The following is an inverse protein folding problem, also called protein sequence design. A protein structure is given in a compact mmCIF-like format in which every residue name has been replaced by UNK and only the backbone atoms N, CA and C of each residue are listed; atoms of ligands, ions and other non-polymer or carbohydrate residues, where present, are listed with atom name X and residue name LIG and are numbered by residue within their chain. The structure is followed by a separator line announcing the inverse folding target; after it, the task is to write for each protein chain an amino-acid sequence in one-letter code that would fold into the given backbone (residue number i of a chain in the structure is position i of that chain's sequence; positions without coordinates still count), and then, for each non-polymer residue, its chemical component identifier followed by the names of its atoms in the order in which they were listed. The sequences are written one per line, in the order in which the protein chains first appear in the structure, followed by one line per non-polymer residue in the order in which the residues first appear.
data_IF_644616674119
#
_entry.id   IF_644616674119
#
_cell.length_a   1.000
_cell.length_b   1.000
_cell.length_c   1.000
_cell.angle_alpha   90.00
_cell.angle_beta   90.00
_cell.angle_gamma   90.00
#
_symmetry.space_group_name_H-M   'P 1'
#
loop_
_entity.id
_entity.type
_entity.pdbx_description
1 polymer ?
#
# COMPACT_ATOMS: atom_id res chain seq x y z
N UNK A 1 -17.75 12.34 -23.99
CA UNK A 1 -16.93 11.24 -24.50
C UNK A 1 -16.73 10.66 -22.81
N UNK A 2 -17.53 10.12 -22.34
CA UNK A 2 -17.44 9.38 -21.03
C UNK A 2 -15.80 9.51 -20.87
N UNK A 3 -14.98 10.42 -19.80
CA UNK A 3 -13.24 9.89 -19.11
C UNK A 3 -13.45 8.90 -18.38
N UNK A 4 -12.99 8.10 -18.20
CA UNK A 4 -12.40 6.45 -17.41
C UNK A 4 -11.09 6.38 -16.91
N UNK A 5 -10.11 7.72 -17.26
CA UNK A 5 -8.88 6.86 -17.15
C UNK A 5 -8.72 7.85 -15.31
N UNK A 6 -9.24 7.96 -14.97
CA UNK A 6 -8.84 8.34 -13.35
C UNK A 6 -10.12 8.24 -12.25
N UNK A 7 -10.30 7.42 -11.19
CA UNK A 7 -10.69 7.33 -9.77
C UNK A 7 -10.45 8.71 -9.48
N UNK A 8 -11.09 9.85 -9.60
CA UNK A 8 -11.63 10.77 -8.89
C UNK A 8 -12.49 10.95 -8.21
N UNK A 9 -12.30 11.16 -6.86
CA UNK A 9 -13.77 11.46 -6.08
C UNK A 9 -14.59 12.12 -6.47
N UNK A 10 -16.18 12.78 -6.60
CA UNK A 10 -16.80 13.59 -6.64
C UNK A 10 -17.19 14.75 -5.74
N UNK A 11 -16.80 16.06 -6.51
CA UNK A 11 -16.39 16.89 -5.51
C UNK A 11 -17.37 17.16 -4.35
N UNK A 12 -18.62 17.07 -4.55
CA UNK A 12 -19.65 16.47 -3.64
C UNK A 12 -19.72 15.87 -2.26
N UNK A 13 -18.45 14.67 -2.61
CA UNK A 13 -18.09 13.73 -1.59
C UNK A 13 -17.02 14.50 -0.46
N UNK A 14 -16.65 15.73 -0.80
CA UNK A 14 -15.57 15.88 0.53
C UNK A 14 -16.03 17.05 1.37
N UNK A 15 -15.80 16.13 2.45
CA UNK A 15 -16.25 16.17 3.92
C UNK A 15 -15.59 17.44 4.38
N UNK A 16 -16.03 19.09 3.38
CA UNK A 16 -14.58 20.42 3.62
C UNK A 16 -15.82 21.23 4.83
N UNK A 17 -16.40 21.22 5.52
CA UNK A 17 -17.04 21.35 6.56
C UNK A 17 -16.18 21.04 8.07
N UNK A 18 -16.09 19.46 7.96
CA UNK A 18 -15.68 18.88 9.15
C UNK A 18 -14.41 19.27 9.11
N UNK A 19 -14.11 18.93 7.70
CA UNK A 19 -12.00 19.32 7.45
C UNK A 19 -11.41 20.64 8.07
N UNK A 20 -12.54 21.52 8.09
CA UNK A 20 -12.08 22.97 8.65
C UNK A 20 -12.00 22.54 10.10
N UNK A 21 -13.56 22.64 10.55
CA UNK A 21 -13.38 22.11 12.22
C UNK A 21 -12.53 20.85 12.78
N UNK A 22 -11.84 19.95 12.37
CA UNK A 22 -11.07 19.35 13.06
C UNK A 22 -9.62 19.74 12.39
N UNK A 23 -9.41 20.35 11.83
CA UNK A 23 -8.31 21.05 11.29
C UNK A 23 -8.16 22.37 12.76
N UNK A 24 -9.27 23.34 12.73
CA UNK A 24 -8.91 24.15 13.65
C UNK A 24 -8.89 23.48 15.42
N UNK A 25 -9.75 22.30 15.73
CA UNK A 25 -9.52 21.79 16.57
C UNK A 25 -7.62 21.44 16.95
N UNK A 26 -7.16 20.55 15.85
CA UNK A 26 -5.69 20.24 15.75
C UNK A 26 -4.85 21.20 15.99
N UNK A 27 -5.36 22.97 15.79
CA UNK A 27 -4.43 23.92 15.36
C UNK A 27 -4.60 24.55 17.05
N UNK A 28 -5.89 24.06 17.87
CA UNK A 28 -5.66 24.95 19.13
C UNK A 28 -5.21 23.54 20.05
N UNK A 29 -5.27 22.96 20.12
CA UNK A 29 -4.76 21.62 20.69
C UNK A 29 -3.28 21.35 20.87
N UNK A 30 -2.93 21.54 19.53
CA UNK A 30 -1.48 20.98 19.40
C UNK A 30 -0.41 21.42 18.08
N UNK A 31 -1.03 22.89 17.91
CA UNK A 31 -0.31 23.33 16.30
C UNK A 31 1.09 23.89 16.62
N UNK A 32 1.54 24.00 17.54
CA UNK A 32 2.58 24.37 17.45
C UNK A 32 3.64 22.95 17.46
N UNK A 33 2.89 22.02 18.22
CA UNK A 33 4.14 20.69 17.70
C UNK A 33 3.93 20.43 16.80
N UNK A 34 2.58 20.07 16.33
CA UNK A 34 2.26 19.67 14.47
C UNK A 34 2.60 20.69 13.17
N UNK A 35 3.11 21.93 13.68
CA UNK A 35 4.11 22.68 12.67
C UNK A 35 5.53 22.61 13.00
N UNK A 36 5.84 22.16 13.80
CA UNK A 36 7.33 22.07 14.08
C UNK A 36 7.43 20.46 13.07
N UNK A 37 8.78 20.41 13.58
CA UNK A 37 9.89 19.18 12.62
C UNK A 37 9.41 18.25 13.89
N UNK A 38 9.26 17.14 13.14
CA UNK A 38 8.88 15.66 14.48
C UNK A 38 9.86 14.83 13.93
N UNK A 39 9.85 13.90 14.98
CA UNK A 39 10.93 12.55 14.44
C UNK A 39 10.49 11.59 13.26
N UNK A 40 11.36 10.74 13.15
CA UNK A 40 11.84 10.20 11.95
C UNK A 40 10.46 9.39 11.22
N UNK A 41 9.48 8.58 12.60
CA UNK A 41 8.23 7.98 12.15
C UNK A 41 7.00 8.82 12.19
N UNK A 42 7.63 9.84 12.18
CA UNK A 42 6.53 10.54 11.86
C UNK A 42 5.77 11.52 13.06
N UNK A 43 4.22 12.47 13.40
CA UNK A 43 3.93 12.98 13.90
C UNK A 43 3.14 11.97 15.03
N UNK A 44 3.32 11.99 16.38
CA UNK A 44 3.44 10.95 17.40
C UNK A 44 1.99 10.84 17.66
N UNK A 45 1.21 11.55 18.25
CA UNK A 45 -0.15 11.15 18.06
C UNK A 45 -1.11 10.94 17.54
N UNK A 46 -0.92 10.86 15.45
CA UNK A 46 -1.01 11.04 14.51
C UNK A 46 -0.77 9.08 15.02
N UNK A 47 1.25 8.61 14.92
CA UNK A 47 1.00 7.65 15.14
C UNK A 47 0.57 6.52 16.24
N UNK A 48 0.05 7.09 17.60
CA UNK A 48 -0.56 6.55 18.45
C UNK A 48 -1.97 5.98 17.95
N UNK A 49 -2.90 7.34 17.72
CA UNK A 49 -4.50 6.70 16.64
C UNK A 49 -4.07 6.04 15.81
N UNK A 50 -3.22 5.61 15.37
CA UNK A 50 -3.73 4.71 14.22
C UNK A 50 -3.22 3.33 14.91
N UNK A 51 -2.23 3.23 15.88
CA UNK A 51 -1.95 2.09 16.44
C UNK A 51 -3.22 1.55 17.44
N UNK A 52 -3.88 2.00 18.20
CA UNK A 52 -4.56 2.42 19.13
C UNK A 52 -6.02 1.26 17.66
N UNK A 53 -6.51 2.16 16.20
CA UNK A 53 -7.25 1.57 15.58
C UNK A 53 -6.84 0.28 14.98
N UNK A 54 -5.68 0.24 14.67
CA UNK A 54 -5.28 -1.20 13.69
C UNK A 54 -4.70 -1.88 15.11
N UNK A 55 -5.08 -1.79 16.42
CA UNK A 55 -4.44 -2.75 17.30
C UNK A 55 -2.87 -3.06 17.13
N UNK A 56 -1.85 -2.38 16.83
CA UNK A 56 -0.65 -2.80 16.32
C UNK A 56 0.48 -1.89 17.41
N UNK A 57 1.70 -1.97 17.35
CA UNK A 57 2.68 -1.24 18.14
C UNK A 57 3.31 -0.54 17.45
N UNK A 58 3.17 0.78 17.81
CA UNK A 58 3.90 2.17 17.31
C UNK A 58 5.06 2.17 16.83
N UNK A 59 6.19 0.99 17.06
CA UNK A 59 7.13 0.97 16.31
C UNK A 59 7.28 0.62 15.07
N UNK A 60 5.83 -0.47 14.88
CA UNK A 60 5.41 -0.88 13.50
C UNK A 60 5.11 0.36 12.11
N UNK A 61 4.78 1.49 12.92
CA UNK A 61 3.86 2.50 11.81
C UNK A 61 4.92 3.85 11.50
N UNK A 62 4.77 4.04 10.25
CA UNK A 62 5.54 5.21 9.64
C UNK A 62 4.53 6.09 8.82
N UNK A 63 4.57 7.09 9.22
CA UNK A 63 4.09 7.76 8.78
C UNK A 63 4.64 8.85 7.05
N UNK A 64 3.80 8.65 5.62
CA UNK A 64 4.86 9.36 5.07
C UNK A 64 3.32 10.41 4.14
N UNK A 65 3.80 10.38 2.89
CA UNK A 65 3.08 11.51 1.95
C UNK A 65 2.55 10.75 0.86
N UNK A 66 1.84 9.11 1.30
CA UNK A 66 1.46 8.57 0.12
C UNK A 66 1.76 7.48 0.60
N UNK A 67 0.99 6.54 -0.30
CA UNK A 67 1.41 4.66 -0.13
C UNK A 67 2.17 4.69 -1.48
N UNK A 68 2.54 5.63 -2.11
CA UNK A 68 3.66 5.65 -3.34
C UNK A 68 5.02 5.72 -2.83
N UNK A 69 5.12 7.11 -2.09
CA UNK A 69 6.05 7.42 -1.38
C UNK A 69 6.99 6.31 -0.23
N UNK A 70 6.03 5.89 0.33
CA UNK A 70 6.11 4.51 0.98
C UNK A 70 6.42 3.46 0.56
N UNK A 71 6.07 2.94 -0.68
CA UNK A 71 6.24 2.04 -1.81
C UNK A 71 7.68 2.53 -1.74
N UNK A 72 8.03 3.53 -2.39
CA UNK A 72 9.16 3.78 -3.13
C UNK A 72 10.46 3.59 -1.78
N UNK A 73 10.40 3.80 -0.64
CA UNK A 73 10.82 3.70 0.45
C UNK A 73 11.30 2.18 0.75
N UNK A 74 10.45 1.51 0.94
CA UNK A 74 10.40 0.25 0.89
C UNK A 74 11.28 -0.51 -0.41
N UNK A 75 11.48 0.05 -1.22
CA UNK A 75 12.42 -0.28 -2.85
C UNK A 75 13.27 -0.21 -2.61
N UNK A 76 13.78 0.79 -1.76
CA UNK A 76 15.37 1.21 -1.70
C UNK A 76 15.86 0.81 -0.40
N UNK A 77 14.91 0.24 0.59
CA UNK A 77 15.44 -0.48 1.56
C UNK A 77 15.63 -2.29 1.70
N UNK A 78 15.13 -2.54 1.12
CA UNK A 78 14.54 -4.09 0.94
C UNK A 78 14.94 -4.71 -0.56
N UNK A 79 15.25 -3.70 -1.60
CA UNK A 79 15.39 -4.20 -2.75
C UNK A 79 17.15 -3.89 -3.38
N UNK A 80 17.60 -4.25 -4.75
CA UNK A 80 19.00 -3.64 -5.50
C UNK A 80 18.18 -3.86 -6.77
N UNK A 81 18.71 -3.43 -7.63
CA UNK A 81 18.30 -3.29 -9.48
C UNK A 81 18.64 -4.94 -9.59
N UNK A 82 17.83 -5.66 -10.38
CA UNK A 82 18.08 -6.75 -11.00
C UNK A 82 17.11 -7.55 -10.01
N UNK A 83 16.65 -7.59 -8.83
CA UNK A 83 15.77 -7.85 -7.87
C UNK A 83 14.56 -8.28 -8.43
N UNK A 84 13.92 -9.48 -8.28
CA UNK A 84 12.76 -9.93 -8.72
C UNK A 84 11.74 -9.43 -7.39
N UNK A 85 10.32 -8.86 -8.10
CA UNK A 85 9.08 -8.82 -7.25
C UNK A 85 7.75 -9.32 -8.16
N UNK A 86 6.37 -9.91 -7.00
CA UNK A 86 5.49 -10.06 -7.70
C UNK A 86 4.71 -8.70 -7.45
N UNK A 87 4.06 -8.93 -8.47
CA UNK A 87 2.59 -8.00 -8.36
C UNK A 87 1.26 -8.86 -9.02
N UNK A 88 0.76 -8.24 -8.82
CA UNK A 88 -0.97 -8.16 -9.39
C UNK A 88 -0.94 -7.88 -11.06
N UNK A 89 -1.39 -8.85 -11.96
CA UNK A 89 -1.73 -8.49 -13.49
C UNK A 89 -3.38 -8.62 -13.60
N UNK A 90 -3.69 -7.32 -13.82
CA UNK A 90 -3.07 -6.33 -14.04
C UNK A 90 -2.91 -5.70 -12.75
N UNK A 91 -2.00 -4.80 -12.84
CA UNK A 91 -1.80 -4.10 -11.41
C UNK A 91 -1.77 -2.46 -11.37
N UNK A 92 -1.51 -1.70 -10.58
CA UNK A 92 -2.08 -0.29 -10.43
C UNK A 92 -0.22 0.17 -11.21
N UNK A 93 -0.55 0.94 -12.18
CA UNK A 93 0.19 1.22 -13.10
C UNK A 93 1.95 1.74 -12.58
N UNK A 94 0.96 2.77 -11.70
CA UNK A 94 2.34 4.05 -10.93
C UNK A 94 3.23 2.62 -9.60
N UNK A 95 2.64 1.98 -9.25
CA UNK A 95 3.59 0.95 -8.43
C UNK A 95 4.11 0.78 -9.62
N UNK A 96 3.96 -0.30 -10.99
CA UNK A 96 4.58 -0.75 -11.87
C UNK A 96 5.75 -0.08 -12.68
N UNK A 97 5.97 1.31 -12.42
CA UNK A 97 6.22 2.19 -12.74
C UNK A 97 7.49 2.62 -12.60
N UNK A 98 7.18 2.71 -11.11
CA UNK A 98 8.00 2.91 -9.35
C UNK A 98 8.71 1.73 -9.69
N UNK A 99 8.64 0.54 -9.27
CA UNK A 99 9.02 -0.78 -9.16
C UNK A 99 10.44 -0.88 -10.39
N UNK A 100 9.41 -0.95 -11.76
CA UNK A 100 10.90 -0.49 -12.96
C UNK A 100 12.05 -0.02 -12.87
N UNK A 101 11.31 1.83 -12.45
CA UNK A 101 12.56 2.76 -12.75
C UNK A 101 13.72 2.87 -11.18
N UNK A 102 12.77 1.76 -10.11
CA UNK A 102 14.45 1.25 -9.53
C UNK A 102 14.94 0.11 -10.08
N UNK A 103 14.86 -0.47 -10.77
CA UNK A 103 15.51 -1.26 -11.70
C UNK A 103 15.44 -2.88 -11.07
N UNK A 104 13.57 -2.79 -10.82
CA UNK A 104 13.33 -4.48 -10.33
C UNK A 104 12.63 -5.04 -11.49
N UNK A 105 12.55 -6.15 -11.15
CA UNK A 105 11.79 -7.22 -12.41
C UNK A 105 10.71 -7.57 -11.82
N UNK A 106 9.41 -6.59 -12.33
CA UNK A 106 7.96 -7.28 -11.41
C UNK A 106 7.90 -8.55 -12.47
N UNK A 107 7.34 -9.57 -11.47
CA UNK A 107 6.78 -10.57 -11.97
C UNK A 107 5.17 -10.41 -12.26
N UNK A 108 4.14 -10.30 -12.78
CA UNK A 108 2.89 -10.75 -12.89
C UNK A 108 2.14 -11.79 -12.71
N UNK A 109 1.32 -12.06 -11.39
CA UNK A 109 0.32 -13.41 -10.85
C UNK A 109 -0.98 -12.72 -11.54
N UNK A 110 -1.99 -13.60 -12.23
CA UNK A 110 -3.20 -13.71 -12.82
C UNK A 110 -4.09 -13.11 -11.63
N UNK A 111 -5.32 -12.44 -11.53
CA UNK A 111 -6.26 -12.04 -11.22
C UNK A 111 -7.20 -12.76 -11.39
N UNK A 112 -8.09 -14.08 -10.45
CA UNK A 112 -9.41 -14.35 -11.01
C UNK A 112 -10.41 -13.39 -10.32
N UNK A 113 -11.78 -13.43 -9.91
CA UNK A 113 -12.79 -13.33 -9.21
C UNK A 113 -12.52 -12.44 -7.82
N UNK A 114 -11.62 -13.12 -7.18
CA UNK A 114 -11.84 -13.07 -6.05
C UNK A 114 -10.18 -12.39 -5.63
N UNK A 115 -9.24 -12.46 -6.22
CA UNK A 115 -7.47 -12.28 -5.87
C UNK A 115 -6.87 -12.84 -6.93
N UNK A 116 -5.54 -12.98 -6.52
CA UNK A 116 -4.62 -13.98 -7.65
C UNK A 116 -4.93 -15.44 -7.49
N UNK A 117 -4.47 -15.84 -8.67
CA UNK A 117 -4.33 -17.00 -9.15
C UNK A 117 -3.69 -17.68 -8.10
N UNK A 118 -3.60 -18.73 -7.11
CA UNK A 118 -2.86 -19.36 -5.97
C UNK A 118 -2.22 -20.82 -6.71
N UNK A 119 -2.28 -21.31 -7.92
CA UNK A 119 -1.33 -22.20 -8.30
C UNK A 119 -0.16 -21.64 -8.82
N UNK A 120 -0.85 -20.44 -9.69
CA UNK A 120 0.29 -19.94 -10.76
C UNK A 120 1.70 -18.97 -9.83
N UNK A 121 0.94 -18.39 -8.19
CA UNK A 121 1.51 -18.18 -7.33
C UNK A 121 2.26 -19.40 -6.83
N UNK A 122 1.89 -20.54 -6.74
CA UNK A 122 2.77 -21.44 -5.86
C UNK A 122 3.78 -21.75 -7.13
N UNK A 123 3.68 -21.63 -8.40
CA UNK A 123 4.61 -22.00 -8.86
C UNK A 123 5.21 -20.75 -9.36
N UNK A 124 5.39 -19.68 -9.13
CA UNK A 124 5.91 -18.56 -9.74
C UNK A 124 7.01 -18.34 -8.47
N UNK A 125 6.32 -18.92 -7.07
CA UNK A 125 7.75 -19.01 -5.91
C UNK A 125 8.49 -20.74 -5.79
N UNK A 126 8.54 -21.25 -6.69
CA UNK A 126 9.07 -22.73 -6.66
C UNK A 126 10.71 -22.12 -7.95
N UNK A 127 10.21 -20.82 -8.54
CA UNK A 127 11.06 -20.85 -9.81
C UNK A 127 11.81 -19.30 -9.22
N UNK A 128 11.06 -18.75 -8.84
CA UNK A 128 11.59 -17.03 -7.97
C UNK A 128 11.64 -16.68 -6.76
N UNK A 129 12.54 -15.97 -6.46
CA UNK A 129 12.63 -15.75 -4.56
C UNK A 129 12.47 -14.12 -4.67
N UNK A 130 10.94 -13.61 -4.87
CA UNK A 130 10.68 -12.30 -4.95
C UNK A 130 11.19 -11.54 -3.53
N UNK A 131 11.27 -10.31 -3.67
CA UNK A 131 12.00 -9.23 -1.88
C UNK A 131 10.42 -9.33 -2.14
N UNK A 132 9.27 -8.88 -2.29
CA UNK A 132 7.80 -8.69 -1.86
C UNK A 132 6.98 -8.93 -2.93
N UNK A 133 5.89 -9.24 -2.50
CA UNK A 133 4.43 -9.29 -3.63
C UNK A 133 4.03 -7.83 -3.14
N UNK A 134 3.68 -7.25 -4.22
CA UNK A 134 2.94 -5.67 -4.08
C UNK A 134 1.33 -6.28 -4.70
N UNK A 135 0.07 -6.26 -3.50
CA UNK A 135 -0.64 -6.74 -4.13
C UNK A 135 -1.72 -5.55 -3.86
N UNK A 136 -3.03 -5.48 -3.90
CA UNK A 136 -3.92 -4.80 -3.30
C UNK A 136 -5.30 -5.24 -3.00
N UNK A 137 -5.91 -5.89 -1.59
CA UNK A 137 -6.55 -6.83 -1.23
C UNK A 137 -7.94 -6.36 -1.42
N UNK A 138 -8.13 -4.57 -1.66
CA UNK A 138 -9.70 -4.33 -1.32
C UNK A 138 -9.36 -3.80 -2.50
N UNK A 139 -10.77 -3.37 -2.77
CA UNK A 139 -10.75 -2.93 -4.22
C UNK A 139 -9.85 -2.45 -5.20
N UNK A 140 -9.20 -3.72 -5.73
CA UNK A 140 -8.18 -3.63 -6.49
C UNK A 140 -7.97 -2.70 -7.81
N UNK A 141 -7.03 -2.31 -7.96
CA UNK A 141 -6.75 -1.21 -9.37
C UNK A 141 -5.80 -1.87 -10.34
N UNK A 142 -6.82 -1.84 -11.34
CA UNK A 142 -7.80 -1.72 -11.65
C UNK A 142 -9.24 -2.45 -11.93
N UNK A 143 -8.91 -3.47 -11.10
CA UNK A 143 -9.94 -4.78 -11.61
C UNK A 143 -11.38 -4.60 -10.24
N UNK A 144 -11.17 -4.20 -9.30
CA UNK A 144 -11.98 -3.50 -8.50
C UNK A 144 -12.17 -5.20 -7.57
N UNK A 145 -11.44 -6.30 -7.73
CA UNK A 145 -11.71 -7.03 -6.66
C UNK A 145 -11.29 -6.90 -5.83
N UNK A 146 -12.54 -7.95 -4.61
CA UNK A 146 -11.73 -8.18 -3.61
C UNK A 146 -11.53 -9.06 -3.23
N UNK A 147 -10.04 -9.06 -2.61
CA UNK A 147 -9.58 -10.52 -1.83
C UNK A 147 -10.35 -11.50 -1.03
N UNK A 148 -10.77 -12.79 -1.14
CA UNK A 148 -11.33 -13.03 -0.10
C UNK A 148 -10.69 -13.99 1.07
N UNK A 149 -11.61 -14.04 2.35
CA UNK A 149 -10.55 -14.35 2.92
C UNK A 149 -9.45 -15.54 3.17
N UNK A 150 -10.04 -16.67 2.33
CA UNK A 150 -9.28 -17.76 2.22
C UNK A 150 -7.88 -17.36 1.55
N UNK A 151 -7.96 -16.64 0.21
CA UNK A 151 -6.79 -16.35 -0.46
C UNK A 151 -6.14 -15.66 0.23
N UNK A 152 -6.06 -14.36 1.55
CA UNK A 152 -5.66 -13.90 2.30
C UNK A 152 -4.74 -14.71 2.99
N UNK A 153 -5.26 -15.81 3.51
CA UNK A 153 -4.54 -16.37 4.50
C UNK A 153 -3.41 -17.18 3.94
N UNK A 154 -4.13 -18.18 2.82
CA UNK A 154 -3.38 -19.01 1.77
C UNK A 154 -2.27 -17.67 1.20
N UNK A 155 -1.54 -16.80 1.12
CA UNK A 155 -1.06 -15.79 0.55
C UNK A 155 -0.36 -15.49 1.98
N UNK A 156 -0.89 -15.26 3.02
CA UNK A 156 0.10 -15.08 4.48
C UNK A 156 0.95 -16.16 4.83
N UNK A 157 0.35 -17.40 4.50
CA UNK A 157 1.06 -18.56 4.87
C UNK A 157 2.29 -18.94 3.78
N UNK A 158 1.87 -18.64 2.25
CA UNK A 158 2.99 -18.67 1.44
C UNK A 158 4.31 -17.90 2.07
N UNK A 159 3.77 -16.28 2.31
CA UNK A 159 4.93 -15.90 2.72
C UNK A 159 5.52 -16.19 3.79
N UNK A 160 5.51 -16.69 4.65
CA UNK A 160 5.84 -17.23 6.11
C UNK A 160 6.79 -18.39 5.49
N UNK A 161 6.28 -19.18 4.19
CA UNK A 161 7.08 -20.54 3.91
C UNK A 161 8.50 -20.26 3.05
N UNK A 162 7.74 -19.21 1.99
CA UNK A 162 8.97 -18.77 0.98
C UNK A 162 10.28 -17.55 1.59
N UNK A 163 9.96 -16.99 3.01
CA UNK A 163 10.72 -15.75 3.22
C UNK A 163 10.54 -14.77 2.69
#
# INVERSE_FOLDING_TARGET
MINLTRGVPAPESYALAEFAECFKKAMEEDGAKAMSYVASPGYEPLIHLIADQEKINVDQIVIGNGSLELLQFLTYTETQPGDCVFVESPSYDRANLLMKRRGLNPIGIPLETDGVDLNVLQDALKKHQPKFFYLIPDFQNPMGVTYSLEKRKTIAELAQKYH
#
